data_IF_361222264023
#
_entry.id   IF_361222264023
#
_cell.length_a   1.000
_cell.length_b   1.000
_cell.length_c   1.000
_cell.angle_alpha   90.00
_cell.angle_beta   90.00
_cell.angle_gamma   90.00
#
_symmetry.space_group_name_H-M   'P 1'
#
loop_
_entity.id
_entity.type
_entity.pdbx_description
1 polymer ?
#
# COMPACT_ATOMS: atom_id res chain seq x y z
N UNK A 1 13.17 7.38 -4.28
CA UNK A 1 12.81 6.85 -5.20
C UNK A 1 12.60 5.42 -5.36
N UNK A 2 12.59 5.08 -4.25
CA UNK A 2 12.51 3.54 -4.00
C UNK A 2 12.03 2.48 -5.25
N UNK A 3 12.64 1.95 -5.88
CA UNK A 3 12.80 1.29 -6.60
C UNK A 3 12.49 -0.59 -6.26
N UNK A 4 10.90 -0.14 -6.25
CA UNK A 4 9.59 -1.33 -5.99
C UNK A 4 9.79 -2.16 -6.69
N UNK A 5 11.23 -3.21 -7.37
CA UNK A 5 11.07 -4.37 -8.41
C UNK A 5 10.38 -5.03 -7.94
N UNK A 6 8.95 -5.36 -8.24
CA UNK A 6 8.13 -6.66 -8.72
C UNK A 6 8.31 -8.10 -8.59
N UNK A 7 8.21 -8.08 -7.39
CA UNK A 7 9.18 -9.55 -6.83
C UNK A 7 8.29 -10.91 -8.12
N UNK A 8 9.12 -10.77 -9.14
CA UNK A 8 8.76 -11.57 -10.61
C UNK A 8 9.60 -13.18 -10.74
N UNK A 9 10.30 -13.26 -9.74
CA UNK A 9 11.13 -14.26 -9.16
C UNK A 9 10.50 -15.48 -9.09
N UNK A 10 9.29 -15.14 -8.18
CA UNK A 10 8.47 -15.79 -7.58
C UNK A 10 7.06 -16.49 -8.44
N UNK A 11 7.03 -16.15 -9.59
CA UNK A 11 5.92 -16.47 -10.58
C UNK A 11 6.68 -16.90 -11.57
N UNK A 12 7.78 -16.63 -11.95
CA UNK A 12 8.80 -17.19 -13.05
C UNK A 12 8.66 -18.91 -13.55
N UNK A 13 9.01 -19.87 -12.01
CA UNK A 13 8.62 -21.34 -12.26
C UNK A 13 7.28 -21.98 -11.66
N UNK A 14 6.18 -21.00 -11.54
CA UNK A 14 5.17 -21.64 -11.59
C UNK A 14 4.77 -22.61 -12.67
N UNK A 15 4.71 -22.17 -13.66
CA UNK A 15 4.42 -22.95 -15.12
C UNK A 15 5.44 -23.86 -14.59
N UNK A 16 6.50 -23.83 -14.87
CA UNK A 16 7.17 -24.81 -14.81
C UNK A 16 7.02 -26.06 -13.85
N UNK A 17 6.50 -25.98 -12.36
CA UNK A 17 6.12 -26.52 -11.38
C UNK A 17 5.06 -27.45 -11.51
N UNK A 18 3.75 -26.93 -12.43
CA UNK A 18 2.72 -27.15 -13.11
C UNK A 18 2.77 -28.38 -14.35
N UNK A 19 3.53 -28.06 -15.13
CA UNK A 19 4.40 -29.08 -15.76
C UNK A 19 4.87 -30.16 -15.50
N UNK A 20 5.27 -30.24 -14.57
CA UNK A 20 6.18 -31.01 -13.71
C UNK A 20 5.12 -31.78 -13.06
N UNK A 21 4.11 -31.16 -12.47
CA UNK A 21 2.52 -31.57 -11.71
C UNK A 21 2.07 -32.99 -13.12
N UNK A 22 1.86 -32.09 -13.63
CA UNK A 22 1.09 -32.79 -14.80
C UNK A 22 2.00 -33.87 -15.69
N UNK A 23 3.22 -33.84 -15.67
CA UNK A 23 4.18 -35.07 -15.90
C UNK A 23 4.43 -36.17 -14.99
N UNK A 24 4.58 -35.85 -13.88
CA UNK A 24 4.15 -36.86 -13.06
C UNK A 24 2.82 -37.38 -12.97
N UNK A 25 1.80 -36.74 -13.24
CA UNK A 25 0.61 -37.17 -13.46
C UNK A 25 0.41 -38.75 -14.77
N UNK A 26 0.66 -37.89 -15.54
CA UNK A 26 0.78 -38.73 -17.02
C UNK A 26 1.17 -40.32 -17.18
N UNK A 27 2.57 -39.61 -16.33
CA UNK A 27 3.89 -41.16 -16.84
C UNK A 27 3.74 -41.89 -15.38
N UNK A 28 2.71 -41.91 -14.38
CA UNK A 28 3.16 -42.64 -12.89
C UNK A 28 1.54 -43.58 -13.38
N UNK A 29 1.98 -44.85 -13.22
CA UNK A 29 1.51 -46.02 -12.58
C UNK A 29 0.65 -45.66 -11.10
N UNK A 30 -0.92 -44.87 -11.11
CA UNK A 30 -1.75 -44.80 -10.10
C UNK A 30 -1.10 -45.93 -8.99
N UNK A 31 -0.76 -47.17 -9.25
CA UNK A 31 -0.83 -48.02 -8.19
C UNK A 31 0.48 -48.47 -7.29
N UNK A 32 1.67 -47.45 -7.86
CA UNK A 32 3.15 -47.23 -7.56
C UNK A 32 3.23 -46.42 -6.15
N UNK A 33 4.18 -46.66 -5.42
CA UNK A 33 4.07 -46.17 -3.84
C UNK A 33 5.13 -45.09 -4.25
N UNK A 34 5.66 -45.50 -5.00
CA UNK A 34 7.14 -44.40 -5.52
C UNK A 34 6.26 -43.22 -6.67
N UNK A 35 5.53 -43.42 -7.35
CA UNK A 35 4.66 -42.64 -7.68
C UNK A 35 3.48 -41.90 -7.22
N UNK A 36 2.97 -42.49 -6.14
CA UNK A 36 2.25 -41.29 -5.03
C UNK A 36 3.07 -40.32 -4.11
N UNK A 37 4.39 -40.61 -3.97
CA UNK A 37 5.34 -40.17 -3.25
C UNK A 37 6.00 -38.79 -4.28
N UNK A 38 6.04 -38.75 -5.51
CA UNK A 38 6.75 -38.07 -6.41
C UNK A 38 5.69 -37.28 -6.68
N UNK A 39 3.88 -37.39 -7.16
CA UNK A 39 2.87 -36.50 -7.45
C UNK A 39 2.81 -35.74 -6.21
N UNK A 40 2.88 -36.45 -4.84
CA UNK A 40 3.03 -35.55 -3.40
C UNK A 40 4.10 -34.68 -3.39
N UNK A 41 5.21 -34.73 -3.75
CA UNK A 41 6.12 -34.06 -3.39
C UNK A 41 6.03 -33.07 -4.52
N UNK A 42 5.61 -33.43 -5.78
CA UNK A 42 5.38 -32.55 -7.29
C UNK A 42 4.39 -31.24 -6.45
N UNK A 43 3.50 -31.49 -6.28
CA UNK A 43 2.13 -30.98 -6.06
C UNK A 43 2.44 -30.32 -4.66
N UNK A 44 2.75 -30.44 -3.59
CA UNK A 44 3.43 -30.08 -2.34
C UNK A 44 4.36 -28.39 -2.80
N UNK A 45 5.44 -29.02 -3.98
CA UNK A 45 6.13 -27.59 -4.26
C UNK A 45 5.09 -26.47 -4.93
N UNK A 46 4.58 -27.39 -5.75
CA UNK A 46 3.84 -26.67 -6.48
C UNK A 46 3.01 -25.39 -5.72
N UNK A 47 2.33 -25.86 -4.62
CA UNK A 47 1.21 -25.60 -3.97
C UNK A 47 1.97 -24.18 -3.03
N UNK A 48 3.25 -24.75 -2.07
CA UNK A 48 4.48 -23.59 -1.92
C UNK A 48 4.67 -22.26 -2.40
N UNK A 49 4.99 -22.99 -3.38
CA UNK A 49 5.64 -21.95 -4.77
C UNK A 49 4.17 -20.92 -4.92
N UNK A 50 2.86 -20.66 -4.95
CA UNK A 50 1.66 -20.56 -5.47
C UNK A 50 1.28 -19.58 -3.96
N UNK A 51 1.48 -20.34 -2.53
CA UNK A 51 1.68 -19.85 -1.81
C UNK A 51 2.50 -18.47 -1.23
N UNK A 52 3.12 -19.15 -1.72
CA UNK A 52 4.66 -17.64 -1.66
C UNK A 52 4.13 -16.68 -2.52
N UNK A 53 3.82 -16.48 -3.91
CA UNK A 53 3.97 -15.88 -4.55
C UNK A 53 2.36 -15.15 -4.33
N UNK A 54 1.09 -15.18 -3.60
CA UNK A 54 0.08 -14.80 -3.38
C UNK A 54 1.03 -13.99 -2.33
N UNK A 55 1.53 -14.50 -1.36
CA UNK A 55 1.77 -13.52 -0.09
C UNK A 55 2.76 -12.22 -0.65
N UNK A 56 3.63 -12.36 -1.60
CA UNK A 56 4.53 -11.53 -2.24
C UNK A 56 3.07 -10.36 -3.12
N UNK A 57 2.31 -11.23 -3.79
CA UNK A 57 1.46 -10.59 -4.06
C UNK A 57 0.43 -9.24 -3.14
N UNK A 58 0.02 -10.30 -2.13
CA UNK A 58 -0.75 -9.13 -0.83
C UNK A 58 0.04 -8.32 -0.33
N UNK A 59 1.40 -8.31 0.13
CA UNK A 59 2.04 -7.70 0.44
C UNK A 59 2.34 -6.45 -0.13
N UNK A 60 2.30 -6.27 -1.47
CA UNK A 60 2.32 -4.90 -2.53
C UNK A 60 1.47 -4.12 -1.70
N UNK A 61 1.61 -3.08 -1.65
CA UNK A 61 0.35 -2.12 -1.43
C UNK A 61 -0.90 -1.76 -2.24
N UNK A 62 -1.68 -2.41 -1.12
CA UNK A 62 -3.19 -2.22 -2.43
C UNK A 62 -3.42 -3.70 -3.02
N UNK A 63 -2.25 -4.55 -2.81
CA UNK A 63 -2.34 -6.00 -3.16
C UNK A 63 -3.29 -6.83 -2.37
N UNK A 64 -3.96 -6.31 -1.05
CA UNK A 64 -5.05 -6.85 -0.42
C UNK A 64 -6.42 -6.80 -1.12
N UNK A 65 -6.33 -5.67 -1.85
CA UNK A 65 -7.72 -4.77 -2.31
C UNK A 65 -8.06 -5.27 -3.58
N UNK A 66 -9.31 -5.15 -4.29
CA UNK A 66 -10.02 -5.31 -5.31
C UNK A 66 -9.62 -4.13 -6.26
N UNK A 67 -9.79 -4.18 -7.57
CA UNK A 67 -9.21 -2.84 -8.42
C UNK A 67 -10.30 -2.24 -8.09
N UNK A 68 -11.92 -2.10 -8.17
CA UNK A 68 -12.40 -1.19 -7.52
C UNK A 68 -12.60 -0.60 -6.29
N UNK A 69 -12.08 -1.10 -4.91
CA UNK A 69 -11.94 -0.78 -3.79
C UNK A 69 -10.24 0.35 -4.33
N UNK A 70 -9.50 -0.13 -4.96
CA UNK A 70 -8.12 0.41 -5.12
C UNK A 70 -8.43 1.71 -5.76
N UNK A 71 -9.79 1.84 -6.95
CA UNK A 71 -10.23 2.86 -8.01
C UNK A 71 -10.49 4.18 -7.02
N UNK A 72 -11.51 3.40 -6.06
CA UNK A 72 -12.25 4.17 -4.96
C UNK A 72 -11.34 4.98 -4.07
N UNK A 73 -10.64 4.21 -3.68
CA UNK A 73 -9.19 5.02 -2.88
C UNK A 73 -8.24 5.95 -3.26
N UNK A 74 -8.29 5.65 -4.80
CA UNK A 74 -7.31 6.80 -5.24
C UNK A 74 -8.10 7.57 -5.53
N UNK A 75 -9.48 7.93 -5.90
CA UNK A 75 -10.64 8.98 -6.20
C UNK A 75 -10.56 9.75 -4.47
N UNK A 76 -10.73 8.96 -3.61
CA UNK A 76 -11.04 9.55 -2.46
C UNK A 76 -9.52 10.78 -1.96
N UNK A 77 -8.23 9.74 -2.80
CA UNK A 77 -6.86 10.83 -2.05
C UNK A 77 -6.77 11.96 -2.83
N UNK A 78 -7.41 11.60 -4.17
CA UNK A 78 -7.34 12.62 -4.98
C UNK A 78 -7.87 13.77 -4.59
N UNK A 79 -9.43 13.90 -4.06
CA UNK A 79 -10.07 14.68 -3.74
C UNK A 79 -9.46 15.25 -2.55
N UNK A 80 -8.91 15.08 -1.69
CA UNK A 80 -8.46 15.08 -0.71
C UNK A 80 -7.42 16.31 -0.74
N UNK A 81 -6.54 15.88 -1.81
CA UNK A 81 -4.94 16.09 -2.44
C UNK A 81 -5.24 17.90 -2.85
N UNK A 82 -6.56 17.44 -3.64
CA UNK A 82 -6.69 18.81 -4.16
C UNK A 82 -7.75 20.10 -3.01
N UNK A 83 -8.96 19.47 -2.11
CA UNK A 83 -8.90 19.72 -1.35
C UNK A 83 -8.15 21.04 -0.34
N UNK A 84 -6.60 20.05 0.03
CA UNK A 84 -5.89 20.67 0.51
C UNK A 84 -5.30 21.54 -0.17
N UNK A 85 -4.75 21.52 -1.28
CA UNK A 85 -4.14 22.18 -2.24
C UNK A 85 -4.77 23.84 -2.20
N UNK A 86 -6.37 23.54 -2.34
CA UNK A 86 -7.36 24.75 -2.06
C UNK A 86 -6.97 25.71 -0.86
N UNK A 87 -7.13 24.76 0.18
CA UNK A 87 -6.81 25.22 1.80
C UNK A 87 -5.64 26.32 1.57
N UNK A 88 -4.62 25.30 1.39
CA UNK A 88 -3.02 25.99 1.57
C UNK A 88 -3.05 27.09 -0.02
N UNK A 89 -3.74 27.76 -0.78
CA UNK A 89 -3.88 28.80 -1.74
C UNK A 89 -4.50 29.47 -0.72
N UNK A 90 -5.74 29.34 -0.25
CA UNK A 90 -6.81 30.32 0.59
C UNK A 90 -5.78 30.73 1.87
N UNK A 91 -5.00 30.12 2.46
CA UNK A 91 -4.12 30.77 3.25
C UNK A 91 -2.80 31.50 3.31
N UNK A 92 -2.17 31.40 1.80
CA UNK A 92 -1.63 31.79 1.42
C UNK A 92 -1.79 33.41 1.10
N UNK A 93 -3.28 33.44 0.28
CA UNK A 93 -3.52 34.31 0.51
C UNK A 93 -3.74 35.31 1.62
N UNK A 94 -4.60 34.95 2.12
CA UNK A 94 -4.71 35.60 3.47
C UNK A 94 -3.85 36.25 4.43
N UNK A 95 -2.92 35.12 4.37
CA UNK A 95 -1.26 35.73 5.33
C UNK A 95 -1.05 36.90 4.25
N UNK A 96 -0.67 36.80 3.32
CA UNK A 96 -0.37 38.32 2.31
C UNK A 96 -1.06 39.04 2.25
N UNK A 97 -2.36 39.14 2.14
CA UNK A 97 -3.53 40.51 2.18
C UNK A 97 -3.63 41.00 3.95
N UNK A 98 -3.05 40.20 4.83
CA UNK A 98 -3.19 40.32 6.37
C UNK A 98 -1.68 41.54 6.61
N UNK A 99 -1.09 41.38 5.88
CA UNK A 99 0.46 41.69 5.31
C UNK A 99 0.69 43.16 4.86
N UNK A 100 -0.62 43.10 4.05
CA UNK A 100 -0.61 44.14 2.77
C UNK A 100 -1.27 45.34 3.41
N UNK A 101 -2.49 45.06 4.15
CA UNK A 101 -3.55 46.24 4.78
C UNK A 101 -3.28 46.98 6.25
N UNK A 102 -1.69 46.81 6.77
CA UNK A 102 -1.27 47.54 7.92
C UNK A 102 -0.55 48.54 7.71
N UNK A 103 -1.15 49.09 6.84
CA UNK A 103 -0.29 50.55 7.01
C UNK A 103 -0.85 51.26 8.31
N UNK A 104 0.17 51.39 9.53
CA UNK A 104 0.69 51.54 11.03
C UNK A 104 -0.40 52.60 11.30
N UNK A 105 -1.30 52.17 12.27
CA UNK A 105 -1.92 52.86 13.24
C UNK A 105 -2.49 51.57 14.35
N UNK A 106 -2.34 52.22 15.31
CA UNK A 106 -2.27 51.42 16.50
C UNK A 106 -2.05 50.04 16.73
N UNK A 107 -0.48 50.00 16.88
CA UNK A 107 -0.19 48.77 17.93
C UNK A 107 -0.03 49.52 19.30
N UNK A 108 -1.24 49.57 19.75
CA UNK A 108 -1.37 49.79 21.47
C UNK A 108 -1.64 48.18 21.92
N UNK A 109 -0.58 47.40 22.20
CA UNK A 109 -0.80 46.31 23.10
C UNK A 109 -0.78 46.72 24.17
N UNK A 110 -1.96 46.51 24.82
CA UNK A 110 -2.80 46.77 26.41
C UNK A 110 -2.42 44.83 26.77
N UNK A 111 -1.25 44.28 27.16
CA UNK A 111 -0.82 43.19 28.33
C UNK A 111 -1.43 43.24 29.52
N UNK A 112 -2.50 42.71 29.33
CA UNK A 112 -3.09 42.20 30.91
C UNK A 112 -2.80 41.21 31.27
N UNK A 113 -2.02 41.45 32.25
CA UNK A 113 -1.41 40.55 32.91
C UNK A 113 -2.36 39.63 33.94
N UNK A 114 -2.42 38.19 34.14
CA UNK A 114 -3.60 37.57 34.62
C UNK A 114 -2.86 35.89 35.14
N UNK A 115 -1.33 35.89 35.21
CA UNK A 115 -1.05 34.83 36.21
C UNK A 115 -1.99 34.97 37.44
N UNK A 116 -2.31 33.50 37.22
CA UNK A 116 -3.51 32.89 38.38
C UNK A 116 -2.74 31.30 38.77
N UNK A 117 -1.84 31.27 39.18
CA UNK A 117 -2.22 29.81 39.77
C UNK A 117 -2.95 29.73 40.94
N UNK A 118 -3.51 28.49 41.11
CA UNK A 118 -3.95 28.04 42.65
C UNK A 118 -3.17 27.12 43.23
N UNK A 119 -2.60 27.25 44.30
CA UNK A 119 -1.95 26.66 45.41
C UNK A 119 -3.10 25.88 45.85
N UNK A 120 -3.61 24.70 45.87
CA UNK A 120 -3.39 23.44 47.32
C UNK A 120 -4.47 22.26 46.65
#
# INVERSE_FOLDING_TARGET
MSSNALPTAAFDGLIENLAHVLEVTQNSQPQSHEARLALFLATTAFKDGITQAKDLATALPGGELLIEEQNQVIAMLEELRDRKRQQLAELSMCALSTSSGQSTQDMKMEIDSTASSPHD
#
